data_IF_782389859001
#
_entry.id   IF_782389859001
#
_cell.length_a   1.000
_cell.length_b   1.000
_cell.length_c   1.000
_cell.angle_alpha   90.00
_cell.angle_beta   90.00
_cell.angle_gamma   90.00
#
_symmetry.space_group_name_H-M   'P 1'
#
loop_
_entity.id
_entity.type
_entity.pdbx_description
1 polymer ?
#
# COMPACT_ATOMS: atom_id res chain seq x y z
N UNK A 1 -11.65 -8.76 17.22
CA UNK A 1 -10.89 -9.65 16.15
C UNK A 1 -11.34 -8.92 14.02
N UNK A 2 -10.03 -8.73 13.67
CA UNK A 2 -10.11 -8.21 12.45
C UNK A 2 -10.76 -9.11 11.03
N UNK A 3 -11.61 -8.81 10.51
CA UNK A 3 -12.10 -9.86 9.57
C UNK A 3 -11.93 -9.05 8.30
N UNK A 4 -10.99 -7.79 8.12
CA UNK A 4 -10.84 -7.50 6.70
C UNK A 4 -9.60 -7.86 6.36
N UNK A 5 -9.26 -9.13 5.07
CA UNK A 5 -8.48 -9.79 5.16
C UNK A 5 -8.02 -9.59 3.50
N UNK A 6 -8.66 -8.52 3.06
CA UNK A 6 -9.07 -8.26 0.97
C UNK A 6 -7.97 -7.29 0.60
N UNK A 7 -7.65 -6.52 1.57
CA UNK A 7 -6.89 -5.09 1.39
C UNK A 7 -5.95 -4.88 0.03
N UNK A 8 -5.03 -5.86 0.24
CA UNK A 8 -3.86 -6.19 -0.10
C UNK A 8 -4.24 -6.66 -1.77
N UNK A 9 -5.21 -7.59 -1.98
CA UNK A 9 -5.88 -7.92 -3.20
C UNK A 9 -6.32 -7.03 -4.35
N UNK A 10 -6.97 -5.51 -3.75
CA UNK A 10 -7.73 -4.64 -4.21
C UNK A 10 -6.84 -3.84 -4.82
N UNK A 11 -5.80 -3.23 -3.69
CA UNK A 11 -4.75 -2.19 -4.48
C UNK A 11 -3.88 -2.65 -5.50
N UNK A 12 -3.31 -4.38 -5.38
CA UNK A 12 -2.86 -4.48 -6.61
C UNK A 12 -3.21 -4.78 -8.23
N UNK A 13 -4.52 -4.54 -7.95
CA UNK A 13 -5.11 -4.17 -9.63
C UNK A 13 -4.91 -3.19 -10.15
N UNK A 14 -3.83 -1.76 -9.02
CA UNK A 14 -3.50 -0.43 -9.63
C UNK A 14 -2.15 -0.67 -10.00
N UNK A 15 -1.48 -1.00 -11.39
CA UNK A 15 -0.28 -1.07 -11.52
C UNK A 15 0.17 0.41 -11.56
N UNK A 16 -0.38 1.34 -11.61
CA UNK A 16 0.06 3.25 -11.40
C UNK A 16 -0.96 3.93 -10.64
N UNK A 17 -0.48 4.88 -10.11
CA UNK A 17 -1.20 5.64 -9.17
C UNK A 17 -2.26 6.21 -9.58
N UNK A 18 -3.26 6.71 -9.06
CA UNK A 18 -4.24 6.92 -9.29
C UNK A 18 -4.74 8.58 -8.95
N UNK A 19 -3.88 9.49 -9.26
CA UNK A 19 -4.12 10.73 -8.59
C UNK A 19 -5.90 11.31 -8.48
N UNK A 20 -6.29 11.41 -9.51
CA UNK A 20 -7.48 11.47 -9.62
C UNK A 20 -9.07 10.78 -9.22
N UNK A 21 -8.32 9.38 -8.27
CA UNK A 21 -9.32 8.84 -8.06
C UNK A 21 -9.63 9.08 -6.90
N UNK A 22 -11.60 9.23 -6.35
CA UNK A 22 -11.97 9.45 -4.99
C UNK A 22 -11.94 8.22 -4.21
N UNK A 23 -12.04 8.56 -2.67
CA UNK A 23 -12.58 7.16 -2.14
C UNK A 23 -13.31 6.70 -2.10
N UNK A 24 -14.49 7.20 -2.54
CA UNK A 24 -16.29 6.72 -3.23
C UNK A 24 -15.69 5.84 -3.95
N UNK A 25 -15.37 5.85 -5.23
CA UNK A 25 -14.66 5.51 -6.43
C UNK A 25 -14.10 4.45 -6.44
N UNK A 26 -13.27 4.19 -4.90
CA UNK A 26 -12.47 3.30 -4.59
C UNK A 26 -13.40 1.88 -3.64
N UNK A 27 -13.87 2.79 -2.61
CA UNK A 27 -14.84 2.05 -1.95
C UNK A 27 -16.25 2.37 -1.78
N UNK A 28 -16.85 2.00 -2.60
CA UNK A 28 -18.18 2.32 -2.63
C UNK A 28 -19.37 2.26 -1.67
N UNK A 29 -20.42 2.79 -1.11
CA UNK A 29 -21.06 2.49 -0.25
C UNK A 29 -21.78 1.25 -0.59
N UNK A 30 -21.81 0.77 0.03
CA UNK A 30 -22.63 -0.95 0.00
C UNK A 30 -23.60 -0.77 0.84
N UNK A 31 -25.05 -1.12 0.49
CA UNK A 31 -25.81 -1.11 1.10
C UNK A 31 -26.17 -2.70 1.96
N UNK A 32 -26.30 -1.87 3.41
CA UNK A 32 -26.34 -3.03 4.36
C UNK A 32 -24.79 -3.53 5.33
N UNK A 33 -24.23 -3.44 3.83
CA UNK A 33 -22.15 -3.70 4.14
C UNK A 33 -21.67 -3.40 4.35
N UNK A 34 -20.08 -3.84 4.66
CA UNK A 34 -19.45 -2.86 4.78
C UNK A 34 -18.35 -2.70 3.96
N UNK A 35 -18.03 -1.25 3.05
CA UNK A 35 -18.09 -0.83 1.63
C UNK A 35 -15.98 -1.30 1.85
N UNK A 36 -15.64 -1.85 2.90
CA UNK A 36 -14.43 -2.38 2.37
C UNK A 36 -14.04 -4.26 1.80
N UNK A 37 -15.28 -4.11 1.44
CA UNK A 37 -15.56 -5.58 0.95
C UNK A 37 -14.74 -6.52 2.17
N UNK A 38 -15.39 -6.70 3.11
CA UNK A 38 -14.84 -7.45 3.82
C UNK A 38 -16.60 -8.71 4.60
N UNK A 39 -17.61 -7.86 3.55
CA UNK A 39 -19.27 -8.84 3.62
C UNK A 39 -19.43 -8.76 4.70
N UNK A 40 -19.03 -8.02 6.15
CA UNK A 40 -19.55 -7.74 7.18
C UNK A 40 -20.80 -6.71 7.08
N UNK A 41 -21.69 -7.77 7.67
CA UNK A 41 -23.34 -6.79 7.85
C UNK A 41 -22.48 -5.21 8.79
N UNK A 42 -23.06 -4.47 8.49
CA UNK A 42 -23.29 -2.97 8.86
C UNK A 42 -24.04 -3.06 10.03
N UNK A 43 -23.64 -2.77 11.88
CA UNK A 43 -24.08 -2.14 12.76
C UNK A 43 -24.93 -1.30 12.56
N UNK A 44 -26.09 -1.12 13.67
CA UNK A 44 -26.98 -0.11 13.14
C UNK A 44 -26.61 1.25 13.49
N UNK A 45 -25.64 1.57 13.95
CA UNK A 45 -25.00 3.17 13.93
C UNK A 45 -24.06 3.37 12.79
N UNK A 46 -23.76 2.39 12.13
CA UNK A 46 -22.96 2.67 10.84
C UNK A 46 -23.39 2.38 9.35
N UNK A 47 -23.12 3.55 8.74
CA UNK A 47 -23.56 3.67 7.36
C UNK A 47 -22.40 2.91 6.00
N UNK A 48 -21.21 3.19 6.47
CA UNK A 48 -20.50 2.75 5.59
C UNK A 48 -19.02 1.68 5.57
N UNK A 49 -18.94 1.66 7.43
CA UNK A 49 -17.81 0.73 7.54
C UNK A 49 -18.09 -0.16 8.87
N UNK A 50 -18.03 -1.37 8.38
CA UNK A 50 -18.15 -2.08 9.45
C UNK A 50 -17.57 -2.00 11.50
N UNK A 51 -16.62 -0.83 10.98
CA UNK A 51 -15.56 -0.90 11.88
C UNK A 51 -14.31 0.22 11.94
N UNK A 52 -13.82 0.96 12.75
CA UNK A 52 -12.83 1.92 12.19
C UNK A 52 -11.91 1.12 11.85
N UNK A 53 -11.42 -0.19 12.30
CA UNK A 53 -10.43 -0.47 11.44
C UNK A 53 -10.36 -0.52 10.01
N UNK A 54 -11.70 -1.54 9.78
CA UNK A 54 -11.87 -1.26 8.75
C UNK A 54 -12.09 -0.09 7.65
N UNK A 55 -12.23 1.35 8.01
CA UNK A 55 -12.44 2.40 7.59
C UNK A 55 -10.93 2.79 7.50
N UNK A 56 -9.83 2.79 8.77
CA UNK A 56 -8.69 3.12 8.60
C UNK A 56 -8.04 2.67 7.84
N UNK A 57 -7.95 1.07 7.64
CA UNK A 57 -7.28 0.07 6.31
C UNK A 57 -7.93 0.76 5.00
N UNK A 58 -8.89 1.01 4.94
CA UNK A 58 -9.59 1.43 3.52
C UNK A 58 -8.95 2.89 3.15
N UNK A 59 -8.62 3.71 4.23
CA UNK A 59 -7.92 4.73 4.08
C UNK A 59 -6.40 4.92 3.55
N UNK A 60 -5.92 4.23 4.08
CA UNK A 60 -4.20 3.62 4.29
C UNK A 60 -4.35 2.84 2.58
N UNK A 61 -4.97 1.94 1.75
CA UNK A 61 -5.29 1.65 0.47
C UNK A 61 -5.50 2.88 -0.04
N UNK A 62 -6.63 3.55 0.03
CA UNK A 62 -6.75 4.42 -0.84
C UNK A 62 -5.16 5.76 -0.97
N UNK A 63 -4.55 5.87 0.28
CA UNK A 63 -3.40 7.03 0.12
C UNK A 63 -2.29 5.94 -0.80
N UNK A 64 -2.06 4.61 -0.61
CA UNK A 64 -1.06 3.99 -1.28
C UNK A 64 -1.70 4.14 -2.88
N UNK A 65 -2.83 4.06 -3.44
CA UNK A 65 -3.44 3.74 -4.53
C UNK A 65 -3.21 5.31 -5.32
N UNK A 66 -3.21 6.38 -4.40
CA UNK A 66 -3.29 7.53 -4.97
C UNK A 66 -1.62 8.37 -4.82
N UNK A 67 -0.28 6.97 -4.71
CA UNK A 67 0.54 7.35 -4.20
C UNK A 67 1.57 8.62 -2.86
N UNK A 68 0.76 8.78 -1.98
CA UNK A 68 1.12 9.38 -1.15
C UNK A 68 2.30 8.76 -0.58
N UNK A 69 3.74 9.29 -0.82
CA UNK A 69 4.68 8.97 0.16
C UNK A 69 4.75 9.08 1.09
N UNK A 70 4.16 9.64 2.24
CA UNK A 70 3.91 9.36 3.19
C UNK A 70 3.45 8.48 4.00
N UNK A 71 2.62 8.00 3.74
CA UNK A 71 1.98 6.80 3.65
C UNK A 71 2.69 5.58 3.30
N UNK A 72 3.09 5.40 1.95
CA UNK A 72 3.90 4.56 1.82
C UNK A 72 4.93 4.26 2.42
N UNK A 73 5.90 5.16 2.43
CA UNK A 73 7.21 4.75 3.83
C UNK A 73 6.71 4.78 4.88
N UNK A 74 5.40 5.07 5.97
CA UNK A 74 5.26 4.85 7.40
C UNK A 74 4.32 2.87 6.92
N UNK A 75 3.83 2.78 5.91
CA UNK A 75 3.36 1.14 5.61
C UNK A 75 5.01 0.18 5.69
N UNK A 76 5.72 0.62 4.52
CA UNK A 76 7.25 -0.26 4.67
C UNK A 76 8.17 -0.09 5.80
N UNK A 77 7.83 0.92 6.51
CA UNK A 77 8.61 1.12 7.90
C UNK A 77 8.18 -0.14 8.53
N UNK A 78 6.90 0.03 8.94
CA UNK A 78 6.19 -0.26 9.82
C UNK A 78 6.53 -2.17 9.64
N UNK A 79 7.15 -2.43 8.04
CA UNK A 79 7.28 -4.03 7.99
C UNK A 79 9.08 -3.98 7.86
N UNK A 80 9.75 -3.35 7.02
CA UNK A 80 11.03 -3.61 7.30
C UNK A 80 11.86 -2.49 8.41
N UNK A 81 11.22 -2.21 8.55
CA UNK A 81 11.97 -1.29 10.66
C UNK A 81 13.34 -0.37 9.52
N UNK A 82 13.49 -0.02 8.66
CA UNK A 82 14.29 0.57 8.46
C UNK A 82 15.93 -0.04 7.46
N UNK A 83 15.45 -1.63 7.73
CA UNK A 83 16.72 -2.69 7.60
C UNK A 83 16.51 -2.68 6.17
N UNK A 84 18.04 -2.79 5.39
CA UNK A 84 17.89 -3.20 3.98
C UNK A 84 17.34 -4.33 4.01
N UNK A 85 16.71 -4.82 2.79
CA UNK A 85 16.11 -5.89 2.19
C UNK A 85 17.34 -6.58 1.60
N UNK A 86 18.23 -5.86 1.38
CA UNK A 86 19.61 -7.06 0.31
C UNK A 86 20.45 -6.59 1.16
N UNK A 87 21.21 -6.38 2.11
CA UNK A 87 22.61 -6.44 2.91
C UNK A 87 22.21 -6.26 4.12
N UNK A 88 20.79 -6.30 4.64
CA UNK A 88 20.36 -6.13 5.95
C UNK A 88 20.61 -4.79 6.93
N UNK A 89 21.52 -4.42 6.26
CA UNK A 89 21.93 -2.96 7.08
C UNK A 89 20.57 -1.93 7.48
N UNK A 90 20.65 -1.84 8.75
CA UNK A 90 19.97 -0.15 9.50
C UNK A 90 19.82 1.00 8.50
N UNK A 91 19.67 1.51 7.92
CA UNK A 91 19.82 3.24 7.51
C UNK A 91 18.58 4.17 8.06
N UNK A 92 18.66 5.01 8.47
CA UNK A 92 17.62 5.92 8.57
C UNK A 92 17.42 6.85 7.24
N UNK A 93 18.09 6.71 6.45
CA UNK A 93 18.11 7.28 5.05
C UNK A 93 17.54 6.39 3.76
N UNK A 94 17.06 4.92 4.52
CA UNK A 94 17.03 4.29 3.52
C UNK A 94 15.89 4.56 2.20
N UNK A 95 15.46 3.85 1.02
CA UNK A 95 14.59 3.95 0.28
C UNK A 95 13.83 2.84 0.07
N UNK A 96 12.54 3.63 0.07
CA UNK A 96 11.21 2.65 -0.74
C UNK A 96 11.38 2.33 -2.00
N UNK A 97 11.83 1.32 -2.62
CA UNK A 97 12.59 1.18 -4.27
C UNK A 97 11.44 -0.42 -4.56
N UNK A 98 10.81 -0.11 -6.15
CA UNK A 98 10.11 -0.98 -6.46
C UNK A 98 10.88 -1.70 -7.13
N UNK A 99 10.68 -3.48 -6.70
CA UNK A 99 11.52 -4.41 -6.98
C UNK A 99 11.32 -4.72 -8.16
N UNK A 100 10.35 -4.71 -9.04
CA UNK A 100 10.44 -4.23 -10.27
C UNK A 100 10.26 -3.15 -10.78
N UNK A 101 10.20 -2.62 -11.93
CA UNK A 101 10.45 -1.30 -12.24
C UNK A 101 8.69 -1.07 -12.72
N UNK A 102 8.17 -0.13 -12.65
CA UNK A 102 6.87 0.11 -12.82
C UNK A 102 6.69 0.14 -14.43
N UNK A 103 7.95 0.74 -15.16
CA UNK A 103 7.40 0.89 -16.73
C UNK A 103 7.60 -0.28 -17.24
N UNK A 104 8.39 -1.39 -16.62
CA UNK A 104 7.70 -3.13 -17.35
C UNK A 104 6.76 -4.21 -16.51
N UNK A 105 6.20 -3.14 -16.20
CA UNK A 105 4.90 -4.30 -15.31
C UNK A 105 5.10 -4.07 -13.98
N UNK A 106 6.07 -3.67 -13.30
CA UNK A 106 5.87 -3.78 -11.60
C UNK A 106 4.33 -2.49 -11.01
N UNK A 107 4.12 -3.38 -10.22
CA UNK A 107 2.75 -2.76 -9.63
C UNK A 107 3.34 -1.45 -9.22
N UNK A 108 2.95 -0.36 -9.08
CA UNK A 108 3.31 0.73 -8.38
C UNK A 108 2.75 0.68 -6.92
N UNK A 109 1.27 0.37 -6.83
CA UNK A 109 0.54 0.48 -5.36
C UNK A 109 0.82 -1.11 -4.67
N UNK A 110 1.22 -2.14 -5.14
CA UNK A 110 1.69 -2.84 -4.06
C UNK A 110 2.60 -2.89 -3.50
N UNK A 111 2.43 -2.90 -1.84
CA UNK A 111 3.53 -3.52 -0.84
C UNK A 111 4.33 -4.53 -1.07
N UNK A 112 4.55 -5.54 -1.85
CA UNK A 112 4.74 -6.48 -2.17
C UNK A 112 5.68 -6.20 -3.51
N UNK A 113 5.65 -5.14 -3.86
CA UNK A 113 6.56 -4.93 -4.90
C UNK A 113 7.21 -3.83 -4.51
N UNK A 114 7.37 -3.34 -3.11
CA UNK A 114 8.38 -2.54 -2.64
C UNK A 114 9.03 -2.72 -1.55
N UNK A 115 10.29 -2.48 -1.61
CA UNK A 115 11.46 -2.80 -0.57
C UNK A 115 12.16 -1.79 0.21
N UNK A 116 12.77 -2.02 0.76
CA UNK A 116 13.47 -1.45 1.53
C UNK A 116 15.37 -1.38 1.28
N UNK A 117 15.79 -0.35 0.79
CA UNK A 117 17.05 -0.49 0.63
C UNK A 117 17.70 0.43 1.06
N UNK A 118 19.08 0.19 1.41
CA UNK A 118 20.08 1.59 1.88
C UNK A 118 20.61 2.30 0.84
N UNK A 119 21.15 3.19 1.14
CA UNK A 119 21.21 4.62 -0.02
C UNK A 119 22.62 3.65 -0.87
N UNK A 120 23.43 2.51 -0.42
CA UNK A 120 24.42 1.73 -1.30
C UNK A 120 23.58 0.88 -2.44
N UNK A 121 22.95 0.25 -1.92
CA UNK A 121 22.12 -1.02 -2.66
C UNK A 121 21.15 -0.50 -3.52
N UNK A 122 20.58 0.94 -3.12
CA UNK A 122 20.11 2.16 -4.03
C UNK A 122 20.77 1.93 -5.53
N UNK A 123 21.84 2.48 -5.22
CA UNK A 123 22.26 3.11 -5.82
C UNK A 123 23.02 2.05 -7.00
N UNK A 124 23.56 0.92 -6.61
CA UNK A 124 24.01 -0.05 -7.03
C UNK A 124 22.98 -0.83 -8.05
N UNK A 125 21.76 -0.68 -7.67
CA UNK A 125 20.68 -1.62 -8.03
C UNK A 125 20.66 -0.38 -9.21
N UNK A 126 20.64 0.90 -9.68
CA UNK A 126 19.66 2.21 -10.27
C UNK A 126 21.04 1.63 -11.51
N UNK A 127 22.38 2.00 -11.19
CA UNK A 127 23.85 1.29 -11.74
C UNK A 127 23.41 0.32 -12.91
N UNK A 128 23.00 -0.92 -11.86
CA UNK A 128 22.67 -1.89 -13.15
C UNK A 128 21.61 -2.01 -13.82
N UNK A 129 20.42 -0.80 -13.41
CA UNK A 129 19.42 -0.55 -14.49
C UNK A 129 19.69 0.12 -15.79
N UNK A 130 20.59 0.83 -15.63
CA UNK A 130 21.23 1.79 -16.77
C UNK A 130 21.88 0.65 -18.02
N UNK A 131 21.93 -0.09 -17.53
CA UNK A 131 22.76 -1.10 -18.52
C UNK A 131 21.74 -1.99 -19.71
#
# INVERSE_FOLDING_TARGET
MDKCIKFDTMINHFNRYQVGLTLNNLYPTINGKCACGCNNDLPKNRKKWFSDICRQKSYINFAIVKGDNKIIRDEVFKRDKGFCCKCGVYSKYWQADHIRPVFIGGGACSLYNLQTLCIDCHKEKTKTRKN
#
